data_IF_122124915244
#
_entry.id   IF_122124915244
#
_cell.length_a   1.000
_cell.length_b   1.000
_cell.length_c   1.000
_cell.angle_alpha   90.00
_cell.angle_beta   90.00
_cell.angle_gamma   90.00
#
_symmetry.space_group_name_H-M   'P 1'
#
loop_
_entity.id
_entity.type
_entity.pdbx_description
1 polymer ?
#
# COMPACT_ATOMS: atom_id res chain seq x y z
N UNK A 1 -7.17 8.48 -14.56
CA UNK A 1 -7.93 7.61 -13.39
C UNK A 1 -7.91 7.88 -12.21
N UNK A 2 -8.30 8.08 -10.63
CA UNK A 2 -8.57 8.31 -9.40
C UNK A 2 -8.01 6.92 -8.66
N UNK A 3 -7.71 6.75 -7.93
CA UNK A 3 -7.70 5.68 -6.95
C UNK A 3 -8.06 6.08 -5.72
N UNK A 4 -8.80 5.67 -5.10
CA UNK A 4 -9.32 5.84 -3.57
C UNK A 4 -9.50 4.91 -2.76
N UNK A 5 -9.02 4.16 -1.63
CA UNK A 5 -8.80 3.25 -0.91
C UNK A 5 -8.94 3.67 0.44
N UNK A 6 -9.62 2.94 1.69
CA UNK A 6 -9.85 2.80 2.66
C UNK A 6 -8.67 2.52 3.85
N UNK A 7 -8.25 3.42 4.69
CA UNK A 7 -6.98 2.69 5.89
C UNK A 7 -7.36 2.19 6.46
N UNK A 8 -7.13 0.52 5.99
CA UNK A 8 -7.50 -0.58 6.91
C UNK A 8 -6.75 -1.91 6.69
N UNK A 9 -6.54 -2.56 7.92
CA UNK A 9 -5.99 -3.72 8.05
C UNK A 9 -6.52 -5.09 7.36
N UNK A 10 -6.03 -5.94 6.81
CA UNK A 10 -6.76 -7.07 5.97
C UNK A 10 -6.19 -8.48 5.99
N UNK A 11 -6.85 -9.24 6.61
CA UNK A 11 -6.33 -11.12 6.64
C UNK A 11 -5.61 -11.18 5.11
N UNK A 12 -4.75 -11.98 5.50
CA UNK A 12 -4.07 -12.83 4.10
C UNK A 12 -3.15 -11.39 3.90
N UNK A 13 -3.54 -10.13 3.30
CA UNK A 13 -2.43 -9.41 2.39
C UNK A 13 -2.04 -8.03 3.57
N UNK A 14 -2.53 -8.48 5.00
CA UNK A 14 -2.37 -7.20 5.84
C UNK A 14 -2.81 -6.17 6.21
N UNK A 15 -2.48 -5.51 4.66
CA UNK A 15 -3.38 -4.05 4.53
C UNK A 15 -4.31 -4.01 3.41
N UNK A 16 -5.45 -3.52 3.12
CA UNK A 16 -5.72 -3.01 1.81
C UNK A 16 -5.55 -0.95 1.76
N UNK A 17 -5.23 -0.80 0.63
CA UNK A 17 -4.87 0.77 0.38
C UNK A 17 -4.84 0.69 -1.18
N UNK A 18 -4.57 1.26 -1.40
CA UNK A 18 -4.02 1.81 -3.31
C UNK A 18 -4.21 0.42 -3.71
N UNK A 19 -3.55 0.03 -3.93
CA UNK A 19 -3.03 -1.43 -5.06
C UNK A 19 -4.07 -2.25 -4.83
N UNK A 20 -4.63 -2.63 -3.76
CA UNK A 20 -5.38 -3.27 -3.73
C UNK A 20 -6.94 -2.78 -4.31
N UNK A 21 -7.42 -1.98 -4.56
CA UNK A 21 -8.49 -1.41 -5.28
C UNK A 21 -8.32 -2.31 -6.63
N UNK A 22 -7.79 -2.43 -7.44
CA UNK A 22 -6.98 -2.68 -8.82
C UNK A 22 -7.47 -3.56 -8.81
N UNK A 23 -6.81 -4.70 -7.73
CA UNK A 23 -7.73 -6.10 -7.72
C UNK A 23 -9.68 -5.91 -8.00
N UNK A 24 -10.11 -5.24 -7.36
CA UNK A 24 -11.11 -4.94 -7.58
C UNK A 24 -11.84 -4.28 -8.52
N UNK A 25 -10.64 -3.75 -9.53
CA UNK A 25 -11.12 -3.49 -10.99
C UNK A 25 -11.02 -4.41 -11.96
N UNK A 26 -10.70 -5.53 -11.87
CA UNK A 26 -10.51 -6.98 -12.57
C UNK A 26 -12.05 -7.32 -12.43
N UNK A 27 -12.64 -8.73 -13.53
CA UNK A 27 -13.71 -8.97 -13.30
C UNK A 27 -13.73 -10.01 -12.02
N UNK A 28 -14.43 -9.20 -11.01
CA UNK A 28 -14.58 -10.34 -9.64
C UNK A 28 -15.91 -10.86 -9.78
N UNK A 29 -15.80 -12.29 -9.31
CA UNK A 29 -17.09 -13.19 -8.97
C UNK A 29 -17.68 -12.54 -7.75
N UNK A 30 -18.66 -12.82 -7.09
CA UNK A 30 -19.33 -12.20 -6.40
C UNK A 30 -19.00 -13.27 -5.23
N UNK A 31 -19.22 -14.78 -5.47
CA UNK A 31 -18.43 -15.15 -4.90
C UNK A 31 -16.70 -15.59 -4.86
N UNK A 32 -16.33 -14.59 -3.95
CA UNK A 32 -14.59 -14.78 -3.52
C UNK A 32 -14.27 -15.62 -3.75
N UNK A 33 -14.19 -16.91 -3.19
CA UNK A 33 -13.73 -18.44 -3.04
C UNK A 33 -13.36 -18.46 -4.83
N UNK A 34 -14.35 -17.66 -5.57
CA UNK A 34 -13.98 -18.26 -7.32
C UNK A 34 -12.67 -17.14 -7.73
N UNK A 35 -12.42 -16.56 -6.76
CA UNK A 35 -11.32 -15.39 -7.77
C UNK A 35 -9.79 -16.10 -7.51
N UNK A 36 -9.48 -15.60 -7.98
CA UNK A 36 -7.87 -15.72 -7.88
C UNK A 36 -7.07 -15.17 -6.81
N UNK A 37 -6.66 -15.88 -6.16
CA UNK A 37 -6.08 -15.00 -4.59
C UNK A 37 -4.51 -15.56 -4.88
N UNK A 38 -3.86 -16.20 -5.99
CA UNK A 38 -2.24 -15.91 -6.22
C UNK A 38 -1.72 -15.00 -5.79
N UNK A 39 -0.29 -14.79 -5.41
CA UNK A 39 0.61 -13.63 -4.98
C UNK A 39 0.40 -12.25 -4.54
N UNK A 40 -1.26 -12.38 -3.70
CA UNK A 40 -0.97 -10.97 -3.16
C UNK A 40 -0.56 -11.77 -1.62
N UNK A 41 -0.49 -12.96 -1.27
CA UNK A 41 -0.03 -13.06 0.15
C UNK A 41 1.61 -12.88 0.22
N UNK A 42 2.08 -12.03 1.44
CA UNK A 42 3.57 -12.07 1.45
C UNK A 42 4.13 -13.57 2.32
N UNK A 43 5.19 -13.88 2.47
CA UNK A 43 5.99 -14.84 3.24
C UNK A 43 6.08 -14.44 4.70
N UNK A 44 5.87 -14.90 5.78
CA UNK A 44 5.84 -14.73 6.97
C UNK A 44 7.43 -14.23 7.33
N UNK A 45 8.44 -15.12 6.59
CA UNK A 45 10.01 -15.08 7.31
C UNK A 45 10.14 -13.88 6.25
N UNK A 46 9.69 -12.67 5.72
CA UNK A 46 10.24 -11.88 4.66
C UNK A 46 11.02 -12.15 3.34
N UNK A 47 11.05 -13.84 3.03
CA UNK A 47 11.68 -14.00 1.72
C UNK A 47 10.76 -13.46 0.62
N UNK A 48 11.71 -12.68 -0.17
CA UNK A 48 11.02 -12.29 -1.26
C UNK A 48 10.17 -13.62 -2.45
N UNK A 49 8.98 -13.02 -2.86
CA UNK A 49 8.31 -13.71 -3.93
C UNK A 49 7.59 -13.22 -5.19
N UNK A 50 6.75 -13.39 -6.12
CA UNK A 50 5.85 -12.69 -6.72
C UNK A 50 4.64 -11.68 -5.81
N UNK A 51 4.33 -10.50 -6.12
CA UNK A 51 3.42 -9.43 -5.37
C UNK A 51 2.53 -9.63 -6.76
N UNK A 52 1.46 -9.71 -6.86
CA UNK A 52 0.32 -9.63 -7.89
C UNK A 52 -0.14 -8.14 -8.13
N UNK A 53 -0.14 -7.39 -6.71
CA UNK A 53 -0.07 -6.08 -6.80
C UNK A 53 0.63 -5.10 -7.75
N UNK A 54 1.89 -5.60 -8.18
CA UNK A 54 3.16 -4.99 -8.93
C UNK A 54 2.31 -5.13 -10.43
N UNK A 55 1.76 -6.24 -10.90
CA UNK A 55 1.63 -5.97 -12.65
C UNK A 55 0.35 -5.40 -12.70
N UNK A 56 -0.40 -5.24 -11.46
CA UNK A 56 -1.78 -4.27 -11.27
C UNK A 56 -1.71 -2.98 -11.78
N UNK A 57 0.02 -2.22 -10.48
CA UNK A 57 -0.10 -1.18 -10.12
C UNK A 57 1.06 -0.57 -11.97
N UNK A 58 1.64 -1.42 -12.61
CA UNK A 58 2.45 -1.52 -14.05
C UNK A 58 1.52 -1.92 -15.18
N UNK A 59 0.07 -1.92 -15.01
CA UNK A 59 -0.40 -2.65 -15.92
C UNK A 59 -0.85 -1.35 -16.96
N UNK A 60 -0.80 -0.97 -18.15
CA UNK A 60 -1.07 -0.08 -18.95
C UNK A 60 -2.49 0.67 -18.89
N UNK A 61 -3.48 -0.43 -18.72
CA UNK A 61 -5.23 -0.22 -18.48
C UNK A 61 -5.32 -0.08 -17.32
N UNK A 62 -4.74 -0.39 -16.14
CA UNK A 62 -4.65 -0.22 -14.66
C UNK A 62 -4.14 0.56 -14.09
N UNK A 63 -3.24 0.23 -13.39
CA UNK A 63 -2.26 1.13 -12.59
C UNK A 63 -1.57 2.29 -12.98
N UNK A 64 -1.10 2.03 -14.43
CA UNK A 64 -0.46 3.33 -15.28
C UNK A 64 -1.41 4.56 -15.70
N UNK A 65 -2.56 4.08 -15.93
CA UNK A 65 -3.36 5.15 -15.81
C UNK A 65 -3.91 6.26 -14.32
N UNK A 66 -3.60 5.62 -13.54
CA UNK A 66 -3.96 6.60 -12.11
C UNK A 66 -3.10 7.57 -11.80
N UNK A 67 -3.35 8.58 -11.97
CA UNK A 67 -2.86 10.00 -11.94
C UNK A 67 -2.75 10.08 -10.38
N UNK A 68 -4.26 9.99 -9.37
CA UNK A 68 -3.75 10.75 -8.23
C UNK A 68 -4.13 9.30 -7.25
N UNK A 69 -3.90 9.12 -6.33
CA UNK A 69 -4.29 8.22 -5.61
C UNK A 69 -4.69 8.77 -3.93
N UNK A 70 -5.51 8.12 -3.35
CA UNK A 70 -6.36 8.90 -2.13
C UNK A 70 -6.25 7.30 -1.42
N UNK A 71 -6.37 7.77 -0.23
CA UNK A 71 -6.32 7.23 1.15
C UNK A 71 -7.62 7.97 1.86
N UNK A 72 -8.53 7.23 2.33
CA UNK A 72 -9.63 7.47 3.22
C UNK A 72 -8.91 7.35 4.66
N UNK A 73 -8.67 7.85 5.29
CA UNK A 73 -8.40 7.79 6.83
C UNK A 73 -9.28 8.59 7.52
N UNK A 74 -10.46 8.51 6.99
CA UNK A 74 -11.58 9.31 8.20
C UNK A 74 -11.50 8.67 9.85
N UNK A 75 -11.43 7.98 9.50
CA UNK A 75 -11.42 6.69 11.16
C UNK A 75 -10.42 5.53 10.98
N UNK A 76 -9.68 5.04 9.83
CA UNK A 76 -9.18 3.87 9.42
C UNK A 76 -9.66 2.87 10.88
N UNK A 77 -9.42 0.89 9.95
CA UNK A 77 -9.72 0.27 10.41
C UNK A 77 -8.78 -0.85 10.82
N UNK A 78 -8.95 -1.47 11.46
CA UNK A 78 -8.01 -2.43 12.08
C UNK A 78 -8.49 -3.99 11.40
N UNK A 79 -9.90 -4.15 10.95
CA UNK A 79 -10.38 -5.13 10.31
C UNK A 79 -10.47 -4.95 8.75
N UNK A 80 -10.90 -5.86 7.72
CA UNK A 80 -11.11 -5.38 6.42
C UNK A 80 -12.90 -5.46 6.89
N UNK A 81 -13.71 -5.88 7.41
CA UNK A 81 -14.80 -6.22 7.60
C UNK A 81 -15.55 -5.24 9.11
N UNK A 82 -16.78 -5.01 8.42
CA UNK A 82 -17.23 -4.21 10.42
C UNK A 82 -17.10 -2.76 10.35
N UNK A 83 -17.67 -2.25 11.00
CA UNK A 83 -17.55 -0.55 10.98
C UNK A 83 -16.14 -0.66 12.21
N UNK A 84 -15.89 0.29 11.67
CA UNK A 84 -14.66 0.96 12.54
C UNK A 84 -14.47 0.46 13.80
N UNK A 85 -13.39 0.54 14.86
CA UNK A 85 -13.98 0.13 16.48
C UNK A 85 -13.39 0.76 17.61
N UNK A 86 -11.45 0.52 16.84
CA UNK A 86 -10.69 1.49 17.33
C UNK A 86 -10.39 2.58 17.31
N UNK A 87 -10.56 3.74 18.53
CA UNK A 87 -9.69 5.23 17.79
C UNK A 87 -8.32 5.17 17.97
N UNK A 88 -7.79 5.79 17.45
CA UNK A 88 -6.32 6.52 17.08
C UNK A 88 -5.41 6.83 18.58
N UNK A 89 -4.71 5.69 19.12
CA UNK A 89 -4.10 6.99 19.83
C UNK A 89 -2.75 7.27 19.96
N UNK A 90 -1.86 7.21 18.72
CA UNK A 90 -0.80 7.76 18.23
C UNK A 90 -1.07 9.10 18.26
N UNK A 91 -0.45 10.13 18.48
CA UNK A 91 -0.28 11.62 18.10
C UNK A 91 -0.42 12.12 16.55
N UNK A 92 -1.26 12.98 16.06
CA UNK A 92 -2.14 14.21 17.12
C UNK A 92 -3.43 13.56 17.39
N UNK A 93 -4.13 12.47 17.23
CA UNK A 93 -5.56 11.78 17.67
C UNK A 93 -5.69 11.58 18.64
N UNK A 94 -4.81 11.19 19.60
CA UNK A 94 -5.19 11.58 21.09
C UNK A 94 -6.63 10.64 21.40
N UNK A 95 -6.66 9.43 21.00
CA UNK A 95 -8.31 8.88 21.26
C UNK A 95 -8.96 9.26 20.77
N UNK A 96 -8.90 9.79 19.48
CA UNK A 96 -10.03 10.02 18.53
C UNK A 96 -10.00 9.58 17.16
N UNK A 97 -10.90 9.59 15.69
CA UNK A 97 -10.69 9.60 14.69
C UNK A 97 -9.61 10.28 13.76
N UNK A 98 -8.77 9.55 13.18
CA UNK A 98 -8.00 10.39 12.51
C UNK A 98 -8.50 11.25 11.22
N UNK A 99 -9.60 11.22 10.94
CA UNK A 99 -10.42 12.81 10.16
C UNK A 99 -9.37 13.15 9.24
N UNK A 100 -8.36 12.30 8.57
CA UNK A 100 -7.41 12.52 7.68
C UNK A 100 -7.43 12.18 6.30
N UNK A 101 -7.41 12.25 5.19
CA UNK A 101 -7.30 11.73 4.18
C UNK A 101 -5.95 11.97 3.34
N UNK A 102 -5.32 11.07 3.00
CA UNK A 102 -3.67 10.83 2.10
C UNK A 102 -3.75 11.28 0.69
N UNK A 103 -3.31 12.00 0.16
CA UNK A 103 -3.04 12.09 -1.34
C UNK A 103 -1.59 11.87 -2.02
N UNK A 104 -1.55 11.45 -2.95
CA UNK A 104 -0.01 11.51 -3.28
C UNK A 104 -0.54 11.50 -5.15
N UNK A 105 0.83 11.59 -5.93
CA UNK A 105 0.68 11.36 -7.36
C UNK A 105 1.07 10.05 -7.67
N UNK A 106 2.40 9.54 -6.51
CA UNK A 106 2.62 8.30 -6.47
C UNK A 106 1.87 6.67 -5.34
N UNK A 107 1.59 5.89 -6.27
CA UNK A 107 0.85 5.03 -5.67
C UNK A 107 1.76 3.81 -4.58
N UNK A 108 3.04 3.28 -5.31
CA UNK A 108 3.94 2.93 -4.02
C UNK A 108 4.21 3.59 -2.33
N UNK A 109 4.10 5.47 -3.28
CA UNK A 109 4.55 6.22 -1.94
C UNK A 109 3.75 6.42 -1.01
N UNK A 110 2.01 6.65 -1.42
CA UNK A 110 1.10 6.35 -0.38
C UNK A 110 0.42 5.23 0.57
N UNK A 111 0.60 4.21 -0.04
CA UNK A 111 0.44 3.06 0.33
C UNK A 111 1.71 2.70 1.62
N UNK A 112 3.11 3.30 1.24
CA UNK A 112 4.62 3.36 1.90
C UNK A 112 3.37 4.15 3.45
N UNK A 113 3.20 4.79 2.87
CA UNK A 113 2.63 6.11 4.11
C UNK A 113 1.30 5.33 5.03
N UNK A 114 0.86 4.47 4.17
CA UNK A 114 -0.76 4.11 4.94
C UNK A 114 -0.13 2.63 5.62
N UNK A 115 0.47 1.92 5.22
CA UNK A 115 1.03 0.98 5.88
C UNK A 115 2.30 1.28 7.26
N UNK A 116 3.01 2.75 7.07
CA UNK A 116 3.52 3.00 8.18
C UNK A 116 2.58 3.83 10.03
N UNK A 117 1.75 4.03 8.99
CA UNK A 117 0.55 4.74 10.20
C UNK A 117 -0.58 3.25 10.85
N UNK A 118 -0.87 2.33 9.83
CA UNK A 118 -1.20 1.67 10.34
C UNK A 118 -0.68 0.69 11.38
N UNK A 119 0.55 0.00 11.04
CA UNK A 119 1.46 -0.47 11.83
C UNK A 119 2.20 0.22 13.22
N UNK A 120 1.92 1.20 12.86
CA UNK A 120 2.74 2.27 14.27
C UNK A 120 1.90 2.47 15.69
N UNK A 121 -0.39 2.37 14.82
CA UNK A 121 -1.01 2.86 15.47
C UNK A 121 -1.66 1.49 16.03
N UNK A 122 -1.31 -0.36 15.38
CA UNK A 122 -1.77 -1.41 15.61
C UNK A 122 -0.94 -2.16 15.20
N UNK A 123 0.18 -2.39 15.91
CA UNK A 123 1.42 -3.23 16.07
C UNK A 123 1.03 -4.75 15.79
N UNK A 124 -0.63 -5.21 16.48
CA UNK A 124 -0.97 -6.29 16.55
C UNK A 124 -1.57 -6.62 15.31
N UNK A 125 -2.16 -6.03 13.87
CA UNK A 125 -2.83 -5.84 13.29
C UNK A 125 -2.40 -8.11 12.84
N UNK A 126 -3.48 -8.48 12.01
CA UNK A 126 -3.51 -9.81 11.40
C UNK A 126 -2.27 -9.68 10.61
N UNK A 127 -1.99 -10.43 10.03
CA UNK A 127 -0.83 -10.78 9.38
C UNK A 127 0.19 -9.82 8.81
N UNK A 128 0.55 -8.51 9.75
CA UNK A 128 0.96 -7.43 8.77
C UNK A 128 2.94 -7.67 8.82
N UNK A 129 3.31 -8.77 9.19
CA UNK A 129 4.36 -8.76 9.57
C UNK A 129 5.45 -9.01 7.84
N UNK A 130 5.89 -7.78 6.92
CA UNK A 130 6.25 -8.22 5.90
C UNK A 130 5.13 -8.15 4.68
N UNK A 131 3.87 -7.58 5.20
CA UNK A 131 2.94 -7.24 4.35
C UNK A 131 3.35 -5.91 3.18
N UNK A 132 4.11 -5.40 3.92
CA UNK A 132 5.10 -4.17 2.69
C UNK A 132 5.54 -4.92 1.64
N UNK A 133 5.70 -6.52 1.75
CA UNK A 133 6.66 -6.88 0.77
C UNK A 133 6.25 -6.35 -0.93
N UNK A 134 4.77 -6.13 -1.24
CA UNK A 134 4.80 -5.50 -2.65
C UNK A 134 5.16 -4.54 -2.90
N UNK A 135 5.31 -3.53 -2.14
CA UNK A 135 5.99 -2.18 -1.99
C UNK A 135 7.24 -1.94 -2.55
N UNK A 136 8.37 -3.36 -1.78
CA UNK A 136 9.15 -3.45 -1.70
C UNK A 136 9.45 -3.96 -3.28
N UNK A 137 8.32 -4.71 -3.81
CA UNK A 137 8.61 -5.22 -5.37
C UNK A 137 8.21 -4.16 -6.29
N UNK A 138 7.60 -3.10 -5.80
CA UNK A 138 6.93 -2.64 -6.78
C UNK A 138 8.05 -1.47 -6.92
N UNK A 139 8.56 -0.39 -6.44
CA UNK A 139 9.60 0.44 -6.27
C UNK A 139 10.93 0.05 -7.11
N UNK A 140 10.79 -1.49 -6.84
CA UNK A 140 12.15 -2.14 -7.63
C UNK A 140 11.79 -3.36 -8.67
N UNK A 141 11.07 -2.52 -9.72
CA UNK A 141 10.15 -3.83 -10.44
C UNK A 141 10.82 -4.12 -11.62
N UNK A 142 11.84 -2.81 -12.11
CA UNK A 142 13.13 -3.22 -12.97
C UNK A 142 13.92 -4.56 -12.36
N UNK A 143 14.12 -4.70 -11.65
CA UNK A 143 15.17 -5.61 -10.62
C UNK A 143 14.76 -5.74 -9.20
N UNK A 144 13.37 -6.97 -8.87
CA UNK A 144 13.25 -6.90 -7.90
C UNK A 144 13.89 -8.09 -7.01
N UNK A 145 13.27 -8.07 -5.62
CA UNK A 145 13.77 -8.96 -4.91
C UNK A 145 13.99 -10.09 -5.32
N UNK A 146 12.55 -10.37 -5.61
CA UNK A 146 12.12 -11.75 -6.20
C UNK A 146 12.30 -12.32 -7.20
N UNK A 147 13.17 -11.64 -8.00
CA UNK A 147 13.71 -11.75 -9.14
C UNK A 147 12.45 -11.75 -10.32
N UNK A 148 11.65 -11.86 -10.05
CA UNK A 148 10.62 -11.71 -10.84
C UNK A 148 10.69 -11.03 -12.22
N UNK A 149 10.31 -11.40 -13.45
CA UNK A 149 9.39 -10.63 -14.16
C UNK A 149 8.36 -10.09 -14.59
N UNK A 150 8.48 -8.54 -13.96
CA UNK A 150 7.16 -7.87 -14.20
C UNK A 150 6.81 -7.15 -15.56
N UNK A 151 5.90 -7.87 -15.75
CA UNK A 151 5.47 -7.47 -17.31
C UNK A 151 4.14 -7.77 -17.89
N UNK A 152 2.74 -6.83 -17.08
CA UNK A 152 2.23 -7.17 -17.38
C UNK A 152 1.47 -7.45 -18.43
N UNK A 153 1.91 -6.16 -19.35
CA UNK A 153 0.74 -6.65 -20.73
C UNK A 153 1.43 -7.81 -21.35
N UNK A 154 2.68 -8.13 -21.48
CA UNK A 154 3.29 -9.74 -22.14
C UNK A 154 3.99 -9.05 -23.32
N UNK A 155 4.31 -8.12 -23.38
CA UNK A 155 4.62 -7.45 -24.64
C UNK A 155 6.29 -7.46 -24.40
N UNK A 156 6.75 -8.10 -23.92
CA UNK A 156 8.56 -8.43 -23.30
C UNK A 156 8.93 -6.81 -22.87
N UNK A 157 8.44 -6.13 -22.33
CA UNK A 157 8.77 -4.71 -21.77
C UNK A 157 8.76 -4.38 -20.41
N UNK A 158 9.62 -4.31 -19.83
CA UNK A 158 9.84 -5.31 -18.16
C UNK A 158 9.11 -3.41 -17.61
N UNK A 159 8.50 -3.84 -16.53
CA UNK A 159 8.20 -2.90 -15.65
C UNK A 159 9.76 -1.76 -15.66
N UNK A 160 9.34 -0.70 -15.14
CA UNK A 160 10.47 0.07 -14.91
C UNK A 160 10.09 0.30 -13.34
N UNK A 161 10.20 1.01 -12.32
CA UNK A 161 10.04 1.24 -10.79
C UNK A 161 8.70 2.06 -11.02
N UNK A 162 7.70 1.63 -10.30
CA UNK A 162 6.50 1.60 -10.28
C UNK A 162 6.00 2.87 -9.23
N UNK A 163 7.37 3.36 -7.93
CA UNK A 163 6.90 4.62 -7.42
C UNK A 163 8.37 4.11 -6.56
N UNK A 164 7.57 5.30 -5.26
CA UNK A 164 8.95 4.98 -3.78
C UNK A 164 8.56 4.21 -2.84
N UNK A 165 9.39 3.10 -2.56
CA UNK A 165 9.10 2.53 -1.12
C UNK A 165 10.12 2.90 -0.13
N UNK A 166 9.36 3.31 1.32
CA UNK A 166 10.25 3.54 2.20
C UNK A 166 9.23 3.07 3.50
N UNK A 167 10.10 3.37 4.72
CA UNK A 167 9.15 3.66 5.62
C UNK A 167 9.91 4.85 6.30
N UNK A 168 9.10 5.76 7.38
CA UNK A 168 9.62 6.68 7.75
C UNK A 168 10.49 6.47 9.15
N UNK A 169 11.33 7.31 9.49
CA UNK A 169 12.22 7.13 10.68
C UNK A 169 11.65 6.66 11.99
N UNK A 170 10.65 7.05 12.56
CA UNK A 170 9.91 6.84 13.58
C UNK A 170 8.31 7.16 13.77
N UNK A 171 7.37 6.63 14.47
CA UNK A 171 5.87 7.14 14.69
C UNK A 171 5.72 8.14 15.15
N UNK A 172 6.62 8.91 15.91
CA UNK A 172 6.58 10.27 16.11
C UNK A 172 6.68 10.91 15.36
N UNK A 173 8.32 10.98 14.93
CA UNK A 173 8.28 12.21 13.82
C UNK A 173 7.89 12.27 12.38
N UNK A 174 8.01 11.00 11.86
CA UNK A 174 7.22 10.71 10.94
C UNK A 174 7.93 10.84 9.52
N UNK A 175 8.66 11.11 9.71
CA UNK A 175 9.82 11.89 8.48
C UNK A 175 10.31 10.66 7.76
N UNK A 176 10.45 10.88 6.10
CA UNK A 176 10.89 10.36 5.20
C UNK A 176 12.08 10.78 4.46
N UNK A 177 12.84 10.42 3.57
CA UNK A 177 14.26 10.67 3.36
C UNK A 177 13.87 11.67 2.47
N UNK A 178 12.70 12.58 1.91
CA UNK A 178 12.92 13.98 1.22
C UNK A 178 12.56 14.73 2.61
N UNK A 179 11.53 14.55 3.71
CA UNK A 179 11.84 14.99 4.76
C UNK A 179 12.88 15.53 5.33
N UNK A 180 13.74 14.36 5.05
CA UNK A 180 15.41 14.74 5.89
C UNK A 180 16.54 14.92 4.93
N UNK A 181 15.37 15.38 3.86
CA UNK A 181 17.05 16.88 3.03
C UNK A 181 17.45 15.99 2.03
N UNK A 182 16.98 14.59 1.99
CA UNK A 182 17.35 13.83 0.25
C UNK A 182 17.27 14.26 -0.98
N UNK A 183 17.77 14.37 -1.95
CA UNK A 183 17.30 15.06 -3.14
C UNK A 183 16.07 14.05 -3.82
N UNK A 184 15.72 12.58 -3.19
CA UNK A 184 14.73 11.84 -3.63
C UNK A 184 14.29 11.28 -2.51
N UNK A 185 12.68 10.86 -2.38
CA UNK A 185 12.28 10.22 -1.51
C UNK A 185 10.88 10.62 -1.12
N UNK A 186 10.32 9.68 0.04
CA UNK A 186 8.96 10.25 -0.05
C UNK A 186 9.12 11.55 1.09
N UNK A 187 8.10 12.53 0.63
CA UNK A 187 7.86 13.69 1.95
C UNK A 187 6.34 13.86 2.64
N UNK A 188 6.50 13.56 3.64
CA UNK A 188 4.94 13.81 4.32
C UNK A 188 4.84 15.40 4.53
N UNK A 189 3.67 15.94 4.44
CA UNK A 189 3.56 16.90 4.19
C UNK A 189 1.85 16.93 4.98
N UNK A 190 2.02 17.49 6.59
CA UNK A 190 0.47 17.59 6.82
C UNK A 190 -0.21 19.33 6.55
N UNK A 191 -0.89 19.19 5.86
CA UNK A 191 -1.88 20.09 5.92
C UNK A 191 -2.87 20.53 7.08
N UNK A 192 -3.36 22.09 7.59
CA UNK A 192 -4.11 21.56 8.84
C UNK A 192 -5.14 22.66 8.68
#
# INVERSE_FOLDING_TARGET
MVDAALLKGHVSSGVTLCAKNLFGATSINPDWHKNAHDGFRHNVDGSASYAAFVDYLGHKDLGEKTILFLVDGLSGSDNADGPPRRKWKMAPFNDAWPSSIFTSLDGVAIDSVGFDFLTSEWPDLVDIANADKYLREAALANDPPSKTLYDPERDGIRCRSLGVFEHWNNGTDKKYSGNLGKAHGIELFKVI
#
